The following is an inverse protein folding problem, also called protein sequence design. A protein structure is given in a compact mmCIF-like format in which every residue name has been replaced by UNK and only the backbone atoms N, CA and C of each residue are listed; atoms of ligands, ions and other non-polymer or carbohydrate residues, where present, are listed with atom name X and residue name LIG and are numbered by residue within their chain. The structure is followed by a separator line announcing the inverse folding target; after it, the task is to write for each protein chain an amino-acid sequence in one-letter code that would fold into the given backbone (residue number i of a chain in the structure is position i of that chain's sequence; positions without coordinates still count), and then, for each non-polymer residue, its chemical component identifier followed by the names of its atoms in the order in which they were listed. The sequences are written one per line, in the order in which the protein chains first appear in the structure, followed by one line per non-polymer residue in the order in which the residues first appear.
data_IF_532823015949
#
_entry.id   IF_532823015949
#
_cell.length_a   1.000
_cell.length_b   1.000
_cell.length_c   1.000
_cell.angle_alpha   90.00
_cell.angle_beta   90.00
_cell.angle_gamma   90.00
#
_symmetry.space_group_name_H-M   'P 1'
#
loop_
_entity.id
_entity.type
_entity.pdbx_description
1 polymer ?
#
# COMPACT_ATOMS: atom_id res chain seq x y z
N UNK A 1 0.51 7.08 5.30
CA UNK A 1 0.02 5.50 4.74
C UNK A 1 0.19 5.42 3.03
N UNK A 2 0.43 4.13 2.68
CA UNK A 2 0.05 3.80 1.12
C UNK A 2 -0.20 2.86 0.83
N UNK A 3 -0.76 2.58 -0.57
CA UNK A 3 -0.97 1.21 -1.19
C UNK A 3 -0.13 0.15 -1.90
N UNK A 4 -0.56 -1.10 -0.97
CA UNK A 4 0.25 -2.17 -1.09
C UNK A 4 -0.60 -2.99 -2.19
N UNK A 5 -0.13 -3.57 -3.20
CA UNK A 5 -0.40 -5.17 -4.05
C UNK A 5 -0.52 -5.86 -3.52
N UNK A 6 -1.68 -6.89 -2.99
CA UNK A 6 -1.76 -8.17 -2.24
C UNK A 6 -1.54 -9.33 -3.10
N UNK A 7 -1.95 -9.28 -4.44
CA UNK A 7 -2.27 -9.95 -5.46
C UNK A 7 -1.21 -11.16 -5.26
N UNK A 8 0.00 -11.57 -5.17
CA UNK A 8 1.30 -12.11 -4.70
C UNK A 8 1.24 -12.50 -3.20
N UNK A 9 0.46 -11.52 -2.46
CA UNK A 9 0.94 -12.27 -0.87
C UNK A 9 0.04 -12.89 -0.58
N UNK A 10 -1.13 -13.06 -0.79
CA UNK A 10 -2.26 -14.33 -0.60
C UNK A 10 -2.29 -15.41 -1.22
N UNK A 11 -2.29 -16.66 -0.29
CA UNK A 11 -2.49 -17.73 -0.88
C UNK A 11 -3.67 -18.59 -0.71
N UNK A 12 -3.95 -19.30 -2.03
CA UNK A 12 -3.48 -18.87 -2.96
C UNK A 12 -3.23 -17.46 -3.62
N UNK A 13 -2.38 -17.31 -4.45
CA UNK A 13 -2.30 -15.83 -5.15
C UNK A 13 -3.34 -15.64 -6.37
N UNK A 14 -3.76 -14.21 -6.17
CA UNK A 14 -4.30 -13.73 -7.26
C UNK A 14 -4.54 -14.22 -8.76
N UNK A 15 -5.13 -14.51 -9.58
CA UNK A 15 -5.30 -14.79 -11.09
C UNK A 15 -4.56 -13.65 -11.54
N UNK A 16 -4.17 -14.05 -12.81
CA UNK A 16 -3.36 -13.20 -13.49
C UNK A 16 -5.00 -12.48 -14.42
N UNK A 17 -5.25 -11.11 -13.91
CA UNK A 17 -6.48 -10.70 -14.63
C UNK A 17 -7.89 -10.66 -13.96
N UNK A 18 -7.09 -10.48 -12.65
CA UNK A 18 -8.18 -10.62 -11.45
C UNK A 18 -8.77 -8.83 -11.30
N UNK A 19 -10.12 -8.88 -11.78
CA UNK A 19 -10.53 -7.70 -11.80
C UNK A 19 -11.36 -7.37 -10.72
N UNK A 20 -10.74 -6.62 -9.75
CA UNK A 20 -11.43 -6.29 -8.56
C UNK A 20 -10.04 -5.23 -7.86
N UNK A 21 -10.51 -4.80 -6.62
CA UNK A 21 -9.47 -4.06 -5.86
C UNK A 21 -8.57 -5.96 -4.78
N UNK A 22 -7.51 -5.54 -4.86
CA UNK A 22 -6.51 -6.12 -4.12
C UNK A 22 -5.77 -5.24 -3.87
N UNK A 23 -5.42 -4.38 -3.47
CA UNK A 23 -4.67 -3.43 -2.37
C UNK A 23 -5.62 -3.37 -0.89
N UNK A 24 -4.26 -3.33 0.22
CA UNK A 24 -4.47 -2.98 1.20
C UNK A 24 -3.49 -1.41 1.63
N UNK A 25 -4.12 -0.82 2.90
CA UNK A 25 -3.34 0.36 3.20
C UNK A 25 -2.55 -0.24 4.33
N UNK A 26 -1.00 -0.44 4.21
CA UNK A 26 0.23 -0.58 4.95
C UNK A 26 0.50 1.35 5.14
N UNK A 27 0.85 1.32 6.66
CA UNK A 27 1.72 2.51 6.89
C UNK A 27 2.60 2.65 7.58
N UNK A 28 3.38 3.53 7.94
CA UNK A 28 4.65 3.91 8.58
C UNK A 28 4.11 5.49 9.54
N UNK A 29 4.80 5.35 10.95
CA UNK A 29 4.36 6.18 11.69
C UNK A 29 5.66 6.95 12.36
N UNK A 30 5.74 8.13 12.65
CA UNK A 30 6.92 8.56 13.36
C UNK A 30 6.59 10.32 14.01
N UNK A 31 7.00 10.52 14.79
CA UNK A 31 6.74 11.93 14.97
C UNK A 31 7.55 12.92 13.97
N UNK A 32 6.86 14.27 14.00
CA UNK A 32 7.25 15.34 13.04
C UNK A 32 8.50 15.66 13.50
N UNK A 33 8.92 15.66 14.38
CA UNK A 33 10.21 15.98 15.10
C UNK A 33 11.12 15.04 14.62
N UNK A 34 11.09 13.88 14.49
CA UNK A 34 11.85 12.76 13.96
C UNK A 34 12.36 12.66 12.66
N UNK A 35 11.07 12.99 12.09
CA UNK A 35 10.87 13.14 10.62
C UNK A 35 12.17 14.41 10.40
N UNK A 36 11.81 15.71 10.67
CA UNK A 36 12.54 17.15 9.86
C UNK A 36 13.94 16.73 10.52
N UNK A 37 14.53 16.11 11.70
CA UNK A 37 15.96 16.24 12.18
C UNK A 37 16.62 15.12 11.81
N UNK A 38 15.87 13.64 11.60
CA UNK A 38 16.83 12.63 11.27
C UNK A 38 16.98 12.30 9.36
N UNK A 39 18.15 11.46 9.14
CA UNK A 39 18.23 11.54 8.06
C UNK A 39 17.03 10.85 7.04
N UNK A 40 17.06 11.13 5.67
CA UNK A 40 16.09 10.51 4.76
C UNK A 40 16.45 8.98 5.22
N UNK A 41 17.22 8.08 5.36
CA UNK A 41 17.72 6.65 5.51
C UNK A 41 16.20 6.28 6.20
N UNK A 42 16.62 7.24 7.51
CA UNK A 42 15.47 6.79 8.84
C UNK A 42 14.20 6.46 8.49
N UNK A 43 13.21 7.89 7.44
CA UNK A 43 12.12 7.57 6.66
C UNK A 43 12.01 6.48 6.09
N UNK A 44 12.67 6.08 5.27
CA UNK A 44 12.76 5.09 3.93
C UNK A 44 12.39 3.73 5.22
N UNK A 45 14.00 3.46 6.11
CA UNK A 45 13.37 2.26 6.56
C UNK A 45 12.08 1.99 7.51
N UNK A 46 11.32 3.02 8.05
CA UNK A 46 10.34 3.11 8.28
C UNK A 46 9.46 2.71 7.74
N UNK A 47 9.27 2.73 6.44
CA UNK A 47 8.45 2.56 4.76
C UNK A 47 8.68 1.20 4.80
N UNK A 48 10.16 0.80 4.19
CA UNK A 48 10.32 -0.25 4.25
C UNK A 48 9.95 -1.47 5.48
N UNK A 49 9.52 -1.36 7.11
CA UNK A 49 9.59 -2.19 7.73
C UNK A 49 7.89 -2.14 7.71
N UNK A 50 7.31 -0.86 7.38
CA UNK A 50 5.65 -1.00 7.10
C UNK A 50 5.16 -1.87 6.15
N UNK A 51 6.31 -2.37 4.95
CA UNK A 51 5.99 -2.75 3.70
C UNK A 51 6.63 -4.35 4.33
N UNK A 52 7.19 -4.63 4.68
CA UNK A 52 7.55 -6.08 5.29
C UNK A 52 6.95 -6.50 6.51
N UNK A 53 5.91 -5.87 7.38
CA UNK A 53 5.10 -6.50 8.29
C UNK A 53 3.77 -6.81 7.09
N UNK A 54 3.46 -6.61 5.99
CA UNK A 54 2.62 -7.49 4.82
C UNK A 54 2.76 -8.67 4.69
N UNK A 55 2.23 -9.78 5.59
CA UNK A 55 2.33 -11.03 5.32
C UNK A 55 1.26 -11.54 4.94
N UNK A 56 0.85 -12.91 5.01
CA UNK A 56 -0.59 -13.31 4.51
C UNK A 56 -1.43 -13.47 5.28
N UNK A 57 -0.76 -13.88 6.52
CA UNK A 57 -1.84 -13.73 7.49
C UNK A 57 -2.53 -12.20 8.36
N UNK A 58 -1.34 -11.67 7.91
CA UNK A 58 -1.81 -10.01 8.06
C UNK A 58 -2.69 -9.26 7.06
N UNK A 59 -2.82 -9.63 6.05
CA UNK A 59 -3.88 -9.45 5.02
C UNK A 59 -5.05 -10.15 5.18
N UNK A 60 -5.00 -11.43 5.60
CA UNK A 60 -6.30 -11.96 6.31
C UNK A 60 -7.01 -10.99 7.52
N UNK A 61 -5.98 -10.86 8.35
CA UNK A 61 -6.55 -10.14 10.04
C UNK A 61 -7.05 -8.37 9.60
N UNK A 62 -6.13 -7.94 8.37
CA UNK A 62 -7.02 -6.67 7.58
C UNK A 62 -8.49 -6.82 7.25
N UNK A 63 -8.59 -8.13 6.43
CA UNK A 63 -10.11 -8.06 5.91
C UNK A 63 -11.16 -8.27 6.71
N UNK A 64 -10.80 -9.38 8.14
CA UNK A 64 -11.58 -9.19 9.18
C UNK A 64 -11.92 -8.05 10.09
N UNK A 65 -10.75 -7.33 10.03
CA UNK A 65 -10.59 -5.88 11.15
C UNK A 65 -11.83 -5.02 9.67
N UNK A 66 -11.77 -4.84 8.60
CA UNK A 66 -12.86 -3.96 7.94
C UNK A 66 -14.17 -4.48 7.78
N UNK A 67 -14.10 -5.70 7.81
CA UNK A 67 -15.82 -6.21 8.13
C UNK A 67 -16.46 -6.11 9.17
N UNK A 68 -15.89 -6.29 10.32
CA UNK A 68 -16.09 -6.51 11.75
C UNK A 68 -16.43 -4.53 11.83
N UNK A 69 -15.42 -3.48 11.65
CA UNK A 69 -15.86 -2.25 11.91
C UNK A 69 -16.52 -1.25 10.85
N UNK A 70 -16.79 -2.03 9.70
CA UNK A 70 -17.30 -1.15 8.65
C UNK A 70 -16.42 -0.34 8.17
N UNK A 71 -14.92 -0.28 8.36
CA UNK A 71 -13.96 0.10 8.16
C UNK A 71 -13.59 0.43 6.81
N UNK A 72 -13.16 2.06 6.18
CA UNK A 72 -12.61 2.52 5.14
C UNK A 72 -11.25 3.30 5.96
N UNK A 73 -9.88 2.76 4.56
CA UNK A 73 -8.70 3.41 5.43
C UNK A 73 -9.17 5.09 5.05
N UNK A 74 -8.98 6.28 5.87
CA UNK A 74 -8.88 6.96 6.19
C UNK A 74 -8.22 7.91 6.42
N UNK A 75 -7.60 9.25 5.63
CA UNK A 75 -6.56 10.15 6.51
C UNK A 75 -7.25 10.68 7.39
N UNK A 76 -6.41 11.46 8.93
CA UNK A 76 -7.33 12.27 9.61
C UNK A 76 -5.98 12.69 9.81
N UNK A 77 -6.11 14.05 10.59
CA UNK A 77 -5.07 14.81 10.82
C UNK A 77 -3.69 14.58 11.18
N UNK A 78 -2.85 15.15 9.99
CA UNK A 78 -1.55 14.94 10.04
C UNK A 78 -1.19 13.82 9.26
N UNK A 79 -2.06 12.78 8.69
CA UNK A 79 -1.42 11.75 8.29
C UNK A 79 -1.79 12.31 6.44
N UNK A 80 -1.28 11.75 5.60
CA UNK A 80 -1.20 11.40 4.44
C UNK A 80 -1.03 10.41 3.71
N UNK A 81 -1.72 10.23 2.60
CA UNK A 81 -1.66 9.16 1.56
C UNK A 81 -0.60 8.78 -0.12
N UNK A 82 -0.06 8.20 0.38
CA UNK A 82 1.07 7.99 -1.05
C UNK A 82 0.52 6.72 -1.93
N UNK A 83 -0.22 7.23 -3.22
CA UNK A 83 0.00 5.95 -4.29
C UNK A 83 1.01 6.58 -5.17
N UNK A 84 1.58 4.79 -5.38
CA UNK A 84 2.45 4.59 -6.72
C UNK A 84 1.67 4.46 -8.05
N UNK A 85 1.56 5.20 -8.91
CA UNK A 85 1.29 5.00 -10.11
C UNK A 85 2.20 4.84 -11.20
N UNK A 86 3.01 4.85 -10.51
CA UNK A 86 4.66 4.87 -11.33
C UNK A 86 4.33 3.37 -12.32
N UNK A 87 3.53 2.24 -10.98
CA UNK A 87 3.80 0.86 -11.14
C UNK A 87 2.76 0.55 -12.40
N UNK A 88 1.60 1.57 -12.62
CA UNK A 88 0.81 1.34 -13.67
C UNK A 88 0.94 1.38 -14.63
N UNK A 89 0.55 0.04 -16.11
CA UNK A 89 1.31 -0.09 -17.39
C UNK A 89 1.14 0.97 -18.49
N UNK A 90 0.45 2.10 -17.66
CA UNK A 90 -0.11 3.11 -18.78
C UNK A 90 0.72 3.65 -19.88
N UNK A 91 2.40 3.79 -19.68
CA UNK A 91 3.45 3.71 -20.71
C UNK A 91 3.51 2.42 -21.53
N UNK A 92 2.47 1.43 -21.54
CA UNK A 92 2.74 0.22 -22.20
C UNK A 92 1.52 0.29 -23.24
N UNK A 93 0.23 1.73 -22.98
CA UNK A 93 -0.76 1.40 -23.62
C UNK A 93 -0.41 2.05 -25.21
N UNK A 94 -0.73 1.54 -26.34
CA UNK A 94 -0.71 1.91 -27.69
C UNK A 94 -2.29 1.81 -28.65
N UNK A 95 -2.83 2.38 -28.48
CA UNK A 95 -4.27 2.55 -29.48
C UNK A 95 -4.09 2.22 -31.00
N UNK A 96 -2.69 2.95 -31.36
CA UNK A 96 -2.31 2.94 -32.72
C UNK A 96 -1.82 4.23 -33.28
N UNK A 97 -1.32 4.69 -31.82
CA UNK A 97 -1.42 6.54 -32.23
C UNK A 97 0.15 6.57 -31.70
N UNK A 98 0.84 5.68 -31.36
CA UNK A 98 2.40 5.94 -30.67
C UNK A 98 1.90 5.55 -28.67
N UNK A 99 2.89 5.55 -28.78
CA UNK A 99 3.32 5.20 -27.12
C UNK A 99 3.65 6.38 -26.70
#
# INVERSE_FOLDING_TARGET
LFAVDIRSIVSPPLPNGFVGNAVITAYATSKVSDLVNMPLSYSVDLVKEGKERITEEYVRSVIDWLEFYNGVPATNNHNFYVSAWWKLPFGNLDFGFGK
#
